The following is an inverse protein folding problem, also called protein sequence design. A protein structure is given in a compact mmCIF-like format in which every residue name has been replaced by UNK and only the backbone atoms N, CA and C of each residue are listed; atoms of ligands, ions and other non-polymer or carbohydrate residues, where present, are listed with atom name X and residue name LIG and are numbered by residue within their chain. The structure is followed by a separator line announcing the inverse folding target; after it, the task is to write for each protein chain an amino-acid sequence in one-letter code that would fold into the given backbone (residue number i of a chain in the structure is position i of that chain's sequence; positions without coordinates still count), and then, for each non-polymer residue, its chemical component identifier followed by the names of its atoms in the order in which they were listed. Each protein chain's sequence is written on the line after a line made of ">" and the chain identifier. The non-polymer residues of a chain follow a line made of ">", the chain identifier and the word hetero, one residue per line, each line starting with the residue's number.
data_IF_174313216084
#
_entry.id   IF_174313216084
#
_cell.length_a   1.000
_cell.length_b   1.000
_cell.length_c   1.000
_cell.angle_alpha   90.00
_cell.angle_beta   90.00
_cell.angle_gamma   90.00
#
_symmetry.space_group_name_H-M   'P 1'
#
loop_
_entity.id
_entity.type
_entity.pdbx_description
1 polymer ?
#
# COMPACT_ATOMS: atom_id res chain seq x y z
N UNK A 1 -20.40 -9.32 -13.29
CA UNK A 1 -20.59 -10.80 -13.11
C UNK A 1 -21.68 -11.70 -13.03
N UNK A 2 -22.36 -11.42 -12.06
CA UNK A 2 -24.05 -12.58 -12.53
C UNK A 2 -23.92 -13.01 -13.92
N UNK A 3 -24.15 -11.67 -14.98
CA UNK A 3 -25.03 -11.87 -16.23
C UNK A 3 -23.18 -11.58 -17.59
N UNK A 4 -22.13 -12.08 -16.78
CA UNK A 4 -20.96 -11.83 -17.61
C UNK A 4 -19.69 -13.47 -17.00
N UNK A 5 -20.69 -14.50 -16.82
CA UNK A 5 -20.00 -15.26 -16.09
C UNK A 5 -18.77 -16.41 -17.09
N UNK A 6 -19.18 -16.07 -18.24
CA UNK A 6 -18.60 -16.62 -19.62
C UNK A 6 -17.14 -15.88 -19.81
N UNK A 7 -17.23 -14.93 -19.05
CA UNK A 7 -16.05 -13.96 -19.48
C UNK A 7 -14.92 -13.91 -17.75
N UNK A 8 -15.42 -15.06 -16.96
CA UNK A 8 -14.99 -14.86 -15.75
C UNK A 8 -14.02 -15.90 -15.82
N UNK A 9 -12.87 -16.16 -14.91
CA UNK A 9 -12.27 -17.29 -14.05
C UNK A 9 -12.48 -17.53 -13.00
N UNK A 10 -12.12 -18.77 -12.82
CA UNK A 10 -12.55 -19.00 -10.96
C UNK A 10 -10.87 -19.51 -10.30
N UNK A 11 -10.70 -19.51 -9.01
CA UNK A 11 -9.71 -19.89 -8.37
C UNK A 11 -10.06 -20.36 -7.18
N UNK A 12 -9.72 -21.87 -6.67
CA UNK A 12 -10.31 -22.48 -5.53
C UNK A 12 -9.22 -22.32 -4.39
N UNK A 13 -9.73 -21.87 -2.94
CA UNK A 13 -8.30 -22.38 -2.18
C UNK A 13 -8.90 -23.09 -0.95
N UNK A 14 -7.99 -23.56 0.10
CA UNK A 14 -8.86 -24.83 1.19
C UNK A 14 -9.84 -23.69 1.93
N UNK A 15 -10.01 -22.51 1.97
CA UNK A 15 -10.84 -21.82 2.98
C UNK A 15 -11.95 -20.85 1.45
N UNK A 16 -11.63 -20.38 0.25
CA UNK A 16 -12.67 -20.12 -0.79
C UNK A 16 -12.33 -19.96 -1.77
N UNK A 17 -13.68 -19.97 -2.74
CA UNK A 17 -14.05 -19.77 -4.05
C UNK A 17 -13.60 -18.45 -4.36
N UNK A 18 -12.77 -17.87 -5.30
CA UNK A 18 -12.97 -16.69 -5.93
C UNK A 18 -13.48 -16.41 -7.44
N UNK A 19 -14.45 -15.90 -7.72
CA UNK A 19 -14.52 -15.95 -9.28
C UNK A 19 -14.54 -13.96 -9.47
N UNK A 20 -13.76 -14.05 -10.83
CA UNK A 20 -12.52 -12.98 -10.99
C UNK A 20 -13.28 -12.68 -12.33
N UNK A 21 -13.22 -11.38 -13.32
CA UNK A 21 -13.49 -11.55 -14.53
C UNK A 21 -11.95 -11.24 -15.24
N UNK A 22 -11.96 -11.93 -16.19
CA UNK A 22 -10.64 -12.15 -17.37
C UNK A 22 -10.37 -10.59 -17.96
N UNK A 23 -11.19 -9.80 -17.92
CA UNK A 23 -10.92 -8.32 -18.18
C UNK A 23 -11.79 -6.97 -17.70
N UNK A 24 -11.39 -5.96 -17.57
CA UNK A 24 -12.91 -5.00 -17.17
C UNK A 24 -13.77 -4.88 -17.67
N UNK A 25 -14.92 -5.45 -17.09
CA UNK A 25 -16.51 -5.66 -17.82
C UNK A 25 -16.95 -4.09 -18.12
N UNK A 26 -15.81 -3.31 -18.58
CA UNK A 26 -16.36 -1.65 -18.37
C UNK A 26 -17.45 -1.62 -19.40
N UNK A 27 -17.79 -2.53 -20.43
CA UNK A 27 -19.00 -2.26 -21.21
C UNK A 27 -20.77 -2.48 -20.28
N UNK A 28 -20.75 -3.66 -19.29
CA UNK A 28 -21.51 -3.30 -18.50
C UNK A 28 -22.10 -2.11 -17.03
N UNK A 29 -20.94 -1.42 -17.25
CA UNK A 29 -21.24 -0.08 -16.64
C UNK A 29 -21.66 1.46 -17.99
N UNK A 30 -23.10 1.35 -18.34
CA UNK A 30 -23.20 2.35 -19.49
C UNK A 30 -22.82 3.75 -19.16
N UNK A 31 -22.99 4.25 -17.65
CA UNK A 31 -22.53 5.21 -17.30
C UNK A 31 -21.14 5.69 -17.29
N UNK A 32 -20.27 4.53 -17.30
CA UNK A 32 -18.85 4.73 -17.55
C UNK A 32 -18.62 4.76 -19.34
N UNK A 33 -19.12 3.74 -19.81
CA UNK A 33 -18.91 3.53 -20.92
C UNK A 33 -19.62 4.34 -22.22
N UNK A 34 -20.96 5.06 -21.51
CA UNK A 34 -21.41 5.69 -22.81
C UNK A 34 -21.20 7.40 -22.42
N UNK A 35 -20.30 7.63 -21.64
CA UNK A 35 -20.24 9.34 -21.32
C UNK A 35 -19.46 9.47 -22.47
N UNK A 36 -20.24 10.58 -22.54
CA UNK A 36 -19.34 11.92 -24.05
C UNK A 36 -18.30 12.25 -23.06
N UNK A 37 -17.57 12.24 -21.95
CA UNK A 37 -16.35 13.02 -21.45
C UNK A 37 -15.99 12.19 -20.52
N UNK A 38 -14.94 11.90 -20.31
CA UNK A 38 -14.45 10.94 -19.11
C UNK A 38 -13.55 11.36 -18.56
N UNK A 39 -12.98 11.45 -17.33
CA UNK A 39 -11.46 12.13 -16.52
C UNK A 39 -11.26 10.97 -15.77
N UNK A 40 -9.85 10.62 -15.98
CA UNK A 40 -9.22 9.89 -14.89
C UNK A 40 -7.97 10.86 -14.32
N UNK A 41 -7.93 10.80 -13.02
CA UNK A 41 -6.83 11.91 -12.08
C UNK A 41 -6.20 10.32 -11.60
N UNK A 42 -4.72 10.49 -11.94
CA UNK A 42 -4.37 9.50 -10.63
C UNK A 42 -2.80 10.62 -10.53
N UNK A 43 -2.52 10.00 -9.16
CA UNK A 43 -1.32 10.13 -9.16
C UNK A 43 0.15 9.64 -9.23
N UNK A 44 -0.14 8.44 -9.77
CA UNK A 44 1.17 7.70 -10.24
C UNK A 44 0.55 6.99 -11.43
N UNK A 45 1.10 7.07 -12.67
CA UNK A 45 0.77 6.73 -14.32
C UNK A 45 2.30 5.81 -14.74
N UNK A 46 1.99 4.57 -13.87
CA UNK A 46 2.90 3.71 -14.61
C UNK A 46 2.64 2.80 -15.14
N UNK A 47 1.55 2.20 -15.32
CA UNK A 47 1.02 1.30 -16.71
C UNK A 47 -0.21 1.91 -17.55
N UNK A 48 0.20 2.58 -18.77
CA UNK A 48 -0.30 2.76 -20.12
C UNK A 48 -1.18 2.02 -20.04
N UNK A 49 -0.65 0.51 -20.28
CA UNK A 49 -1.63 -0.61 -20.73
C UNK A 49 -3.39 -0.69 -19.92
N UNK A 50 -3.11 -0.24 -18.64
CA UNK A 50 -4.31 -0.73 -17.59
C UNK A 50 -5.16 -0.12 -18.29
N UNK A 51 -4.75 1.54 -18.18
CA UNK A 51 -5.92 2.62 -18.76
C UNK A 51 -6.47 2.27 -20.80
N UNK A 52 -5.86 2.01 -21.48
CA UNK A 52 -6.32 1.66 -22.49
C UNK A 52 -6.76 0.22 -22.31
N UNK A 53 -6.34 -0.82 -22.37
CA UNK A 53 -6.83 -2.02 -22.31
C UNK A 53 -8.22 -2.28 -20.82
N UNK A 54 -8.26 -1.82 -19.58
CA UNK A 54 -8.68 -1.75 -18.30
C UNK A 54 -9.91 -0.64 -18.67
N UNK A 55 -9.69 0.35 -19.07
CA UNK A 55 -10.82 1.23 -18.75
C UNK A 55 -11.10 2.03 -20.19
N UNK A 56 -10.29 1.26 -21.33
CA UNK A 56 -10.62 1.75 -22.61
C UNK A 56 -10.77 3.31 -23.14
N UNK A 57 -9.80 3.98 -22.58
CA UNK A 57 -9.03 5.17 -23.12
C UNK A 57 -8.08 5.59 -23.60
N UNK A 58 -8.78 6.45 -24.55
CA UNK A 58 -7.89 7.06 -25.55
C UNK A 58 -6.21 7.26 -25.78
N UNK A 59 -5.44 6.40 -26.33
CA UNK A 59 -4.15 6.26 -26.74
C UNK A 59 -3.70 8.11 -26.36
N UNK A 60 -4.08 8.99 -27.28
CA UNK A 60 -3.61 10.25 -27.20
C UNK A 60 -4.28 11.07 -25.93
N UNK A 61 -4.91 10.89 -25.05
CA UNK A 61 -5.90 11.04 -24.04
C UNK A 61 -4.40 10.52 -23.02
N UNK A 62 -4.01 9.50 -22.85
CA UNK A 62 -2.99 9.39 -22.51
C UNK A 62 -1.36 9.66 -22.00
N UNK A 63 -0.98 10.00 -23.86
CA UNK A 63 0.27 10.70 -24.55
C UNK A 63 0.73 11.79 -24.21
N UNK A 64 -0.97 12.82 -23.96
CA UNK A 64 -1.25 14.08 -23.87
C UNK A 64 -2.08 14.23 -22.48
N UNK A 65 -1.61 14.10 -21.33
CA UNK A 65 -2.65 13.96 -20.06
C UNK A 65 -2.53 15.61 -19.58
N UNK A 66 -3.73 16.14 -18.97
CA UNK A 66 -3.25 17.55 -18.52
C UNK A 66 -2.61 17.47 -17.28
N UNK A 67 -1.90 18.34 -17.52
CA UNK A 67 -0.52 18.77 -16.59
C UNK A 67 -0.78 20.09 -15.99
N UNK A 68 -0.70 20.27 -14.78
CA UNK A 68 -0.08 21.39 -13.96
C UNK A 68 1.34 21.93 -13.64
N UNK A 69 1.83 22.87 -14.68
CA UNK A 69 3.26 22.61 -14.58
C UNK A 69 3.60 23.52 -12.98
N UNK A 70 2.53 24.38 -12.79
CA UNK A 70 3.23 25.35 -11.14
C UNK A 70 2.83 24.54 -10.25
N UNK A 71 2.30 23.10 -10.32
CA UNK A 71 1.84 22.55 -9.06
C UNK A 71 3.40 21.79 -8.19
N UNK A 72 4.33 22.42 -7.24
CA UNK A 72 5.67 21.51 -6.80
C UNK A 72 4.79 21.28 -5.64
N UNK A 73 4.56 19.72 -5.57
CA UNK A 73 4.52 19.06 -4.91
C UNK A 73 6.27 18.43 -4.05
N UNK A 74 6.20 18.87 -3.03
CA UNK A 74 7.41 19.16 -2.15
C UNK A 74 6.98 18.39 -1.02
N UNK A 75 6.99 17.32 -0.64
CA UNK A 75 7.35 17.01 0.77
C UNK A 75 8.39 15.91 0.73
N UNK A 76 9.43 15.87 1.96
CA UNK A 76 10.64 15.21 2.55
C UNK A 76 10.00 13.85 2.61
N UNK A 77 11.13 12.61 1.84
CA UNK A 77 11.16 11.55 2.43
C UNK A 77 12.47 10.76 2.29
N UNK A 78 13.17 10.51 3.29
CA UNK A 78 13.95 9.42 3.72
C UNK A 78 14.18 8.30 3.94
N UNK A 79 14.68 7.51 2.51
CA UNK A 79 14.50 6.26 2.47
C UNK A 79 15.99 5.62 3.38
N UNK A 80 15.26 4.34 4.07
CA UNK A 80 16.29 3.60 4.74
C UNK A 80 16.25 2.30 4.77
N UNK A 81 16.83 1.36 4.43
CA UNK A 81 17.25 -0.01 4.38
C UNK A 81 18.11 -0.26 4.87
N UNK A 82 17.66 -0.91 6.43
CA UNK A 82 19.53 -0.43 7.34
C UNK A 82 19.96 -1.53 7.18
N UNK A 83 19.41 -2.95 7.14
CA UNK A 83 20.11 -3.95 6.35
C UNK A 83 21.43 -4.21 5.32
N UNK A 84 21.21 -3.56 4.25
CA UNK A 84 22.37 -2.60 3.31
C UNK A 84 23.27 -1.70 4.00
N UNK A 85 22.51 -0.52 5.04
CA UNK A 85 24.15 -0.01 5.61
C UNK A 85 24.78 -0.96 6.56
N UNK A 86 24.12 -1.62 7.25
CA UNK A 86 24.84 -2.93 8.33
C UNK A 86 24.18 -3.96 8.61
N UNK A 87 24.55 -5.10 8.66
CA UNK A 87 24.21 -6.36 8.80
C UNK A 87 23.87 -6.44 9.79
N UNK A 88 24.11 -6.26 10.62
CA UNK A 88 23.88 -6.67 11.99
C UNK A 88 22.43 -5.49 12.29
N UNK A 89 22.35 -4.72 11.25
CA UNK A 89 20.63 -3.94 11.78
C UNK A 89 19.39 -5.12 10.96
N UNK A 90 18.93 -6.00 11.50
CA UNK A 90 18.46 -6.55 10.76
C UNK A 90 17.20 -6.63 11.20
N UNK A 91 15.73 -7.44 10.47
CA UNK A 91 14.38 -7.04 10.97
C UNK A 91 13.98 -6.67 12.15
N UNK A 92 14.61 -8.09 13.14
CA UNK A 92 14.05 -8.39 14.79
C UNK A 92 14.46 -7.38 15.32
N UNK A 93 16.11 -6.32 15.49
CA UNK A 93 16.89 -5.16 15.91
C UNK A 93 16.13 -4.23 15.52
N UNK A 94 15.43 -3.86 14.86
CA UNK A 94 15.04 -2.63 13.83
C UNK A 94 13.20 -2.35 14.20
N UNK A 95 12.54 -3.92 14.70
CA UNK A 95 11.07 -3.51 14.84
C UNK A 95 11.40 -3.80 16.06
N UNK A 96 12.08 -4.32 17.19
CA UNK A 96 12.48 -4.26 18.34
C UNK A 96 12.65 -3.01 19.07
N UNK A 97 13.53 -2.35 18.32
CA UNK A 97 13.81 -0.81 18.91
C UNK A 97 12.96 0.27 18.25
N UNK A 98 12.52 0.13 17.04
CA UNK A 98 11.78 1.02 16.83
C UNK A 98 9.95 1.25 17.17
N UNK A 99 9.53 -0.11 17.81
CA UNK A 99 8.00 -0.29 18.09
C UNK A 99 8.08 -0.26 19.82
N UNK A 100 9.21 -0.15 20.27
CA UNK A 100 9.12 -0.04 21.44
C UNK A 100 8.20 0.91 21.86
N UNK A 101 7.55 0.64 22.74
CA UNK A 101 6.71 2.13 23.74
C UNK A 101 7.82 3.05 24.16
N UNK A 102 7.40 4.28 24.35
CA UNK A 102 8.21 5.37 24.70
C UNK A 102 7.79 6.81 24.69
N UNK A 103 7.59 6.83 26.29
CA UNK A 103 6.41 7.90 26.64
C UNK A 103 6.47 9.68 26.41
N UNK A 104 7.86 9.78 25.95
CA UNK A 104 8.28 10.79 25.51
C UNK A 104 8.49 11.15 23.68
N UNK A 105 7.94 9.94 23.24
CA UNK A 105 8.22 10.42 21.90
C UNK A 105 6.70 11.27 21.37
N UNK A 106 7.24 12.16 20.91
CA UNK A 106 6.41 13.45 20.11
C UNK A 106 5.34 13.29 18.87
N UNK A 107 5.73 12.04 17.93
CA UNK A 107 5.38 11.81 16.66
C UNK A 107 5.06 10.34 16.54
N UNK A 108 4.25 9.95 15.89
CA UNK A 108 3.76 8.84 15.23
C UNK A 108 4.58 7.58 14.38
N UNK A 109 4.77 6.47 15.02
CA UNK A 109 5.72 5.55 14.73
C UNK A 109 4.62 4.08 14.50
N UNK A 110 4.55 4.28 12.82
CA UNK A 110 3.61 3.56 12.05
C UNK A 110 4.31 2.08 11.63
N UNK A 111 4.12 0.58 11.71
CA UNK A 111 4.76 -0.30 10.67
C UNK A 111 3.16 -1.08 9.98
N UNK A 112 3.58 -0.86 8.69
CA UNK A 112 2.78 -1.67 7.62
C UNK A 112 3.42 -3.26 7.69
N UNK A 113 3.05 -3.97 8.18
CA UNK A 113 2.86 -5.74 8.10
C UNK A 113 2.43 -6.48 6.94
N UNK A 114 2.62 -7.29 6.40
CA UNK A 114 2.24 -8.10 5.00
C UNK A 114 1.01 -8.94 5.64
N UNK A 115 1.21 -9.55 7.20
CA UNK A 115 -0.21 -9.94 7.20
C UNK A 115 -0.29 -10.51 9.43
N UNK A 116 -0.87 -10.40 9.94
CA UNK A 116 -1.47 -10.76 10.95
C UNK A 116 -0.39 -12.00 11.89
N UNK A 117 0.63 -12.84 10.53
CA UNK A 117 1.06 -13.78 11.43
C UNK A 117 2.32 -13.52 12.31
N UNK A 118 2.84 -12.24 13.07
CA UNK A 118 3.27 -11.61 13.44
C UNK A 118 2.65 -10.75 14.60
N UNK A 119 1.77 -10.87 14.58
CA UNK A 119 0.98 -10.16 15.57
C UNK A 119 2.03 -10.01 17.36
N UNK A 120 2.14 -11.51 17.38
CA UNK A 120 2.36 -12.32 19.13
C UNK A 120 3.51 -11.21 19.14
N UNK A 121 4.67 -11.08 18.00
CA UNK A 121 6.07 -10.22 18.29
C UNK A 121 5.59 -9.03 18.58
N UNK A 122 4.82 -8.24 17.36
CA UNK A 122 4.62 -6.91 17.54
C UNK A 122 3.64 -6.24 19.85
N UNK A 123 2.75 -7.32 19.71
CA UNK A 123 2.33 -7.29 21.62
C UNK A 123 2.84 -7.92 22.13
N UNK A 124 4.05 -8.11 22.00
CA UNK A 124 5.14 -8.26 22.75
C UNK A 124 5.87 -7.31 22.87
N UNK A 125 5.88 -6.86 22.12
CA UNK A 125 6.71 -5.23 22.63
C UNK A 125 6.34 -4.14 23.01
N UNK A 126 5.00 -4.64 22.75
CA UNK A 126 4.43 -3.21 23.66
C UNK A 126 3.76 -2.06 22.23
N UNK A 127 3.92 -2.82 20.50
CA UNK A 127 3.43 -2.31 20.08
C UNK A 127 1.56 -1.93 20.15
N UNK A 128 0.41 -1.21 19.41
CA UNK A 128 -0.82 -1.41 19.56
C UNK A 128 -1.19 -2.21 18.00
N UNK A 129 -1.73 -3.44 17.83
CA UNK A 129 -1.75 -4.03 16.70
C UNK A 129 -3.40 -3.90 16.02
N UNK A 130 -3.50 -2.55 15.34
CA UNK A 130 -4.84 -2.66 14.97
C UNK A 130 -5.50 -4.02 13.76
N UNK A 131 -6.93 -3.74 14.19
CA UNK A 131 -8.16 -5.23 13.18
C UNK A 131 -8.65 -4.29 12.65
N UNK A 132 -9.82 -4.99 12.01
CA UNK A 132 -10.61 -4.04 11.20
C UNK A 132 -11.58 -3.19 11.77
N UNK A 133 -11.82 -3.89 13.07
CA UNK A 133 -12.50 -3.17 13.83
C UNK A 133 -12.35 -2.01 14.57
N UNK A 134 -10.66 -1.97 15.00
CA UNK A 134 -9.97 -1.15 16.06
C UNK A 134 -9.13 0.36 14.81
N UNK A 135 -9.40 0.13 13.66
CA UNK A 135 -8.26 0.71 12.71
C UNK A 135 -8.90 2.56 12.80
N UNK A 136 -10.21 2.68 12.86
CA UNK A 136 -10.35 3.84 13.08
C UNK A 136 -9.64 4.71 14.32
N UNK A 137 -10.84 3.94 15.14
CA UNK A 137 -9.95 4.25 16.42
C UNK A 137 -7.91 4.80 16.99
N UNK A 138 -7.53 3.63 16.07
CA UNK A 138 -6.25 3.72 16.26
C UNK A 138 -5.59 5.44 15.42
N UNK A 139 -6.09 5.06 14.38
CA UNK A 139 -6.15 5.88 13.55
C UNK A 139 -6.13 7.51 14.35
N UNK A 140 -7.72 7.98 15.20
CA UNK A 140 -8.08 8.91 15.89
C UNK A 140 -7.14 8.94 16.83
N UNK A 141 -6.14 8.03 17.74
CA UNK A 141 -5.24 8.12 18.62
C UNK A 141 -4.01 8.78 18.12
N UNK A 142 -3.32 8.58 16.99
CA UNK A 142 -2.37 9.27 16.61
C UNK A 142 -2.83 10.62 15.90
N UNK A 143 -4.05 11.12 15.60
CA UNK A 143 -4.36 12.44 15.25
C UNK A 143 -4.46 12.98 16.49
N UNK A 144 -4.73 12.55 17.83
CA UNK A 144 -4.71 13.46 18.47
C UNK A 144 -3.62 13.42 19.09
N UNK A 145 -2.59 12.66 18.85
CA UNK A 145 -1.14 12.79 19.48
C UNK A 145 -0.45 12.00 20.69
N UNK A 146 -1.60 10.75 20.63
CA UNK A 146 -0.90 9.58 21.45
C UNK A 146 0.06 8.88 21.06
N UNK A 147 1.02 9.38 21.30
CA UNK A 147 2.35 8.36 20.51
C UNK A 147 3.17 7.74 21.02
N UNK A 148 2.58 7.81 22.44
CA UNK A 148 3.65 6.70 23.42
C UNK A 148 3.75 5.32 23.24
N UNK A 149 2.63 4.68 21.74
CA UNK A 149 2.66 3.49 21.46
C UNK A 149 2.39 3.66 20.22
N UNK A 150 3.85 2.44 19.30
CA UNK A 150 3.80 2.73 17.68
C UNK A 150 2.51 1.67 17.48
N UNK A 151 1.82 1.91 16.49
CA UNK A 151 0.54 1.34 15.67
C UNK A 151 1.32 0.22 14.47
N UNK A 152 0.91 -1.29 14.51
CA UNK A 152 0.99 -1.77 13.56
C UNK A 152 -0.42 -1.55 12.42
N UNK A 153 -0.39 -1.42 11.49
CA UNK A 153 -1.69 -2.30 10.51
C UNK A 153 -0.77 -3.40 9.52
N UNK A 154 -1.64 -4.37 9.51
CA UNK A 154 -1.97 -6.17 9.28
C UNK A 154 -2.11 -5.60 7.79
N UNK A 155 -1.44 -5.93 6.38
CA UNK A 155 -2.28 -6.28 5.74
C UNK A 155 -2.79 -5.42 4.63
N UNK A 156 -2.57 -3.53 5.25
CA UNK A 156 -3.72 -2.81 4.75
C UNK A 156 -2.61 -1.18 4.36
N UNK A 157 -1.93 -1.64 3.46
CA UNK A 157 -0.74 -0.39 2.11
C UNK A 157 -1.75 0.59 2.08
N UNK A 158 -2.86 0.33 1.94
CA UNK A 158 -4.49 1.41 1.65
C UNK A 158 -5.47 1.74 2.16
N UNK A 159 -5.68 3.16 1.83
CA UNK A 159 -6.82 3.52 3.08
C UNK A 159 -6.39 4.48 4.64
N UNK A 160 -5.58 4.31 5.13
CA UNK A 160 -4.65 4.65 6.00
C UNK A 160 -4.20 6.50 5.44
N UNK A 161 -4.75 7.34 6.45
CA UNK A 161 -3.93 8.55 6.55
C UNK A 161 -3.93 9.25 7.34
N UNK A 162 -2.69 9.32 7.76
CA UNK A 162 -1.54 9.81 8.50
C UNK A 162 -0.69 11.54 8.18
N UNK A 163 -1.05 12.31 8.34
CA UNK A 163 -0.46 13.88 8.33
C UNK A 163 0.48 14.20 9.24
N UNK A 164 1.37 14.94 8.83
CA UNK A 164 1.77 15.83 9.89
C UNK A 164 2.54 14.68 11.28
N UNK A 165 2.55 15.08 12.23
CA UNK A 165 3.32 14.47 13.71
C UNK A 165 2.16 12.81 13.39
N UNK A 166 0.99 12.89 12.62
CA UNK A 166 0.92 11.26 13.11
C UNK A 166 1.60 10.31 12.50
N UNK A 167 2.49 9.97 11.96
CA UNK A 167 3.61 9.46 11.16
C UNK A 167 4.94 9.88 10.78
N UNK A 168 5.59 10.35 11.74
CA UNK A 168 7.01 10.78 10.97
C UNK A 168 8.02 9.60 10.96
N UNK A 169 7.71 8.64 11.30
CA UNK A 169 8.80 7.22 11.27
C UNK A 169 7.38 6.44 10.24
N UNK A 170 7.82 5.92 9.33
CA UNK A 170 6.59 4.58 8.61
C UNK A 170 7.75 3.49 8.09
N UNK A 171 7.56 2.24 9.15
CA UNK A 171 8.63 1.35 8.89
C UNK A 171 7.33 0.19 7.98
N UNK A 172 7.98 0.18 6.47
CA UNK A 172 7.32 -1.48 5.56
C UNK A 172 8.18 -2.94 6.47
N UNK A 173 7.52 -3.66 6.59
CA UNK A 173 7.90 -4.82 7.18
C UNK A 173 7.73 -5.64 6.15
N UNK A 174 8.86 -6.44 4.94
CA UNK A 174 8.40 -7.30 4.51
C UNK A 174 7.51 -6.94 3.23
N UNK A 175 7.94 -7.91 2.45
CA UNK A 175 6.83 -7.51 0.94
C UNK A 175 5.41 -7.99 1.38
N UNK A 176 4.61 -6.96 0.86
CA UNK A 176 2.90 -6.90 0.80
C UNK A 176 2.64 -8.43 0.04
N UNK A 177 1.92 -9.02 0.69
CA UNK A 177 0.75 -10.20 -0.26
C UNK A 177 0.15 -10.30 -1.11
N UNK A 178 -0.07 -10.70 -1.39
CA UNK A 178 -1.36 -11.01 -2.94
C UNK A 178 -2.80 -10.96 -1.84
N UNK A 179 -3.08 -10.34 -1.83
CA UNK A 179 -4.87 -9.67 -1.69
C UNK A 179 -6.13 -10.87 -2.31
N UNK A 180 -6.02 -11.21 -3.58
CA UNK A 180 -6.76 -12.17 -4.11
C UNK A 180 -6.06 -13.35 -4.44
N UNK A 181 -7.17 -14.94 -4.60
CA UNK A 181 -6.22 -15.70 -5.17
C UNK A 181 -5.87 -15.65 -6.73
N UNK A 182 -6.69 -14.96 -7.47
CA UNK A 182 -6.07 -14.31 -8.91
C UNK A 182 -4.56 -13.80 -8.77
N UNK A 183 -4.39 -12.89 -8.35
CA UNK A 183 -2.69 -12.36 -8.06
C UNK A 183 -1.63 -13.37 -7.29
N UNK A 184 -2.50 -14.09 -6.45
CA UNK A 184 -1.34 -15.47 -5.87
C UNK A 184 -1.34 -16.34 -7.03
N UNK A 185 -2.40 -16.98 -7.62
CA UNK A 185 -2.06 -17.74 -8.92
C UNK A 185 -0.35 -17.04 -10.26
N UNK A 186 -1.10 -16.04 -10.17
CA UNK A 186 -0.32 -15.23 -11.15
C UNK A 186 0.98 -15.45 -10.11
N UNK A 187 1.63 -14.88 -9.19
CA UNK A 187 3.08 -14.81 -8.86
C UNK A 187 3.04 -16.29 -8.62
N UNK A 188 2.85 -17.15 -8.10
CA UNK A 188 2.71 -18.95 -8.16
C UNK A 188 3.67 -18.70 -9.37
N UNK A 189 2.68 -18.58 -10.45
CA UNK A 189 3.03 -19.04 -11.91
C UNK A 189 3.90 -18.38 -12.80
N UNK A 190 4.20 -17.09 -12.11
CA UNK A 190 4.95 -15.98 -12.89
C UNK A 190 5.73 -15.01 -12.21
N UNK A 191 6.60 -15.67 -11.25
CA UNK A 191 7.09 -15.40 -10.05
C UNK A 191 8.73 -14.11 -10.23
N UNK A 192 9.03 -14.19 -11.72
CA UNK A 192 9.56 -13.32 -11.64
C UNK A 192 9.23 -12.15 -13.13
N UNK A 193 8.21 -12.04 -13.29
CA UNK A 193 7.06 -10.96 -13.88
C UNK A 193 7.48 -9.77 -13.91
N UNK A 194 7.91 -8.89 -14.69
CA UNK A 194 7.83 -7.67 -15.04
C UNK A 194 6.38 -7.00 -14.29
N UNK A 195 5.63 -7.33 -14.85
CA UNK A 195 4.18 -6.81 -14.29
C UNK A 195 3.93 -7.82 -12.24
N UNK A 196 4.53 -8.35 -11.96
CA UNK A 196 4.47 -8.19 -10.08
C UNK A 196 5.28 -7.55 -9.87
N UNK A 197 6.36 -7.73 -10.37
CA UNK A 197 7.20 -6.29 -9.83
C UNK A 197 6.78 -4.76 -9.66
N UNK A 198 6.44 -4.42 -10.71
CA UNK A 198 5.33 -3.30 -10.55
C UNK A 198 4.01 -3.01 -9.85
N UNK A 199 3.60 -4.35 -9.99
CA UNK A 199 1.98 -4.22 -9.17
C UNK A 199 2.70 -4.46 -7.57
N UNK A 200 4.22 -5.10 -6.96
CA UNK A 200 4.54 -4.62 -6.05
C UNK A 200 5.22 -3.83 -5.29
N UNK A 201 5.69 -2.95 -6.40
CA UNK A 201 6.54 -1.53 -6.26
C UNK A 201 5.52 -0.75 -6.38
N UNK A 202 4.36 -0.45 -6.88
CA UNK A 202 3.53 0.51 -6.75
C UNK A 202 2.53 0.14 -5.22
N UNK A 203 2.39 -0.94 -4.90
CA UNK A 203 2.01 -1.42 -3.41
C UNK A 203 2.57 -0.46 -2.34
N UNK A 204 4.28 -0.76 -2.59
CA UNK A 204 4.28 0.13 -1.43
C UNK A 204 5.40 1.45 -1.76
N UNK A 205 5.30 1.67 -3.26
CA UNK A 205 4.99 3.42 -3.34
C UNK A 205 3.50 3.66 -3.07
N UNK A 206 2.72 3.38 -2.84
CA UNK A 206 1.14 3.86 -2.05
C UNK A 206 1.22 3.69 -0.78
N UNK A 207 1.84 2.89 -0.15
CA UNK A 207 2.45 2.98 1.23
C UNK A 207 3.52 4.17 1.65
N UNK A 208 4.42 3.99 0.69
CA UNK A 208 5.51 5.35 1.03
C UNK A 208 4.23 6.95 1.16
N UNK A 209 3.46 6.61 -0.22
CA UNK A 209 2.41 7.92 -0.43
C UNK A 209 1.60 8.79 0.94
N UNK A 210 1.80 7.77 2.05
CA UNK A 210 1.08 7.75 3.20
C UNK A 210 1.18 8.74 4.14
N UNK A 211 2.43 8.83 4.27
CA UNK A 211 3.13 9.62 5.68
C UNK A 211 3.86 10.97 5.07
N UNK A 212 3.43 11.33 3.76
CA UNK A 212 3.19 12.67 3.57
C UNK A 212 2.16 13.20 2.41
N UNK A 213 2.03 14.11 2.93
CA UNK A 213 0.73 14.99 2.61
C UNK A 213 0.98 16.36 1.44
N UNK A 214 1.69 17.16 2.77
CA UNK A 214 1.65 18.55 2.42
C UNK A 214 3.06 18.39 2.17
N UNK A 215 3.67 19.68 1.53
CA UNK A 215 4.86 20.59 0.92
C UNK A 215 5.63 20.98 2.07
N UNK A 216 5.44 20.72 3.65
CA UNK A 216 5.68 21.00 4.87
C UNK A 216 6.01 19.52 5.42
N UNK A 217 5.77 18.51 4.68
CA UNK A 217 5.43 17.19 5.40
C UNK A 217 6.83 16.48 5.43
N UNK A 218 7.25 15.61 6.05
CA UNK A 218 8.98 15.18 6.17
C UNK A 218 8.64 13.56 7.03
N UNK A 219 8.60 12.49 6.13
CA UNK A 219 8.89 11.30 6.88
C UNK A 219 10.10 10.76 6.42
N UNK A 220 10.46 10.09 7.56
CA UNK A 220 11.35 8.43 7.73
C UNK A 220 11.25 7.56 7.05
N UNK A 221 11.26 6.68 6.41
CA UNK A 221 10.49 5.40 5.73
C UNK A 221 11.71 4.55 5.55
N UNK A 222 11.71 3.37 6.65
CA UNK A 222 12.65 1.94 7.31
C UNK A 222 12.04 0.75 6.73
N UNK A 223 12.86 0.06 5.61
CA UNK A 223 12.09 -0.46 5.00
C UNK A 223 13.14 -2.15 5.94
N UNK A 224 12.28 -3.00 5.81
CA UNK A 224 12.86 -3.93 6.67
C UNK A 224 12.60 -5.46 5.90
N UNK A 225 13.12 -6.89 5.72
CA UNK A 225 12.66 -8.08 5.83
C UNK A 225 13.42 -8.13 4.43
N UNK A 226 14.30 -9.67 4.45
CA UNK A 226 14.74 -9.81 3.21
C UNK A 226 14.40 -10.05 1.95
N UNK A 227 12.84 -10.03 2.08
CA UNK A 227 11.90 -10.44 0.86
C UNK A 227 11.64 -9.24 0.16
N UNK A 228 11.80 -8.15 0.17
CA UNK A 228 11.31 -6.82 -0.03
C UNK A 228 12.48 -6.24 -0.29
N UNK A 229 14.33 -6.43 0.17
CA UNK A 229 15.38 -5.76 -0.10
C UNK A 229 16.37 -6.98 -1.16
#
# INVERSE_FOLDING_TARGET
>A
IKNEIHNCQAFLSGEYLEISPIFSLIDSFGSFSKANHRFLMSATTQDDSFFIKGLGFDVEAIKKPLVNPDLVWSGEKMILIPSLIDETLDREKIINWLLRPNDKRTFGTVCLAPSFANIKQFQRIGAIVATTETIYDCIEKLKRGEFSNSMVFANRYDGIDLPDNSCRILIIDSKPYSETLTDRYEEECRPSSDIINVKTAQRVEQGLGRSVRGEKDYSVIIITGGDLV
#
